data_IF_130804521405
#
_entry.id   IF_130804521405
#
_cell.length_a   1.000
_cell.length_b   1.000
_cell.length_c   1.000
_cell.angle_alpha   90.00
_cell.angle_beta   90.00
_cell.angle_gamma   90.00
#
_symmetry.space_group_name_H-M   'P 1'
#
loop_
_entity.id
_entity.type
_entity.pdbx_description
1 polymer ?
#
# COMPACT_ATOMS: atom_id res chain seq x y z
N UNK A 1 -25.87 6.46 -1.07
CA UNK A 1 -24.39 6.23 0.12
C UNK A 1 -24.88 7.42 1.04
N UNK A 2 -24.43 7.00 2.54
CA UNK A 2 -24.78 8.25 3.55
C UNK A 2 -23.04 8.48 3.99
N UNK A 3 -23.10 9.79 3.34
CA UNK A 3 -21.42 10.35 3.98
C UNK A 3 -21.19 10.49 5.25
N UNK A 4 -20.33 9.93 6.67
CA UNK A 4 -20.66 10.63 7.80
C UNK A 4 -19.72 11.24 7.95
N UNK A 5 -19.57 12.59 8.85
CA UNK A 5 -18.70 14.03 8.76
C UNK A 5 -18.09 12.96 10.09
N UNK A 6 -16.80 12.75 10.51
CA UNK A 6 -16.30 12.30 11.98
C UNK A 6 -14.91 13.44 12.07
N UNK A 7 -15.10 13.59 13.25
CA UNK A 7 -13.86 14.54 13.50
C UNK A 7 -13.10 13.76 14.68
N UNK A 8 -11.60 13.21 14.02
CA UNK A 8 -10.84 12.29 14.89
C UNK A 8 -10.21 13.46 15.54
N UNK A 9 -10.22 12.85 16.81
CA UNK A 9 -9.51 13.68 17.80
C UNK A 9 -7.93 13.23 17.87
N UNK A 10 -6.89 13.92 17.86
CA UNK A 10 -5.36 14.21 18.14
C UNK A 10 -4.78 13.06 18.67
N UNK A 11 -5.57 13.18 19.62
CA UNK A 11 -4.82 11.63 20.84
C UNK A 11 -4.85 10.34 20.08
N UNK A 12 -5.17 9.75 18.63
CA UNK A 12 -4.49 8.76 18.08
C UNK A 12 -3.77 9.52 16.59
N UNK A 13 -3.23 10.64 16.76
CA UNK A 13 -2.32 11.01 15.56
C UNK A 13 -0.64 10.60 14.87
N UNK A 14 -0.69 10.34 16.43
CA UNK A 14 0.93 9.29 16.34
C UNK A 14 0.33 7.56 16.23
N UNK A 15 -0.41 7.05 16.46
CA UNK A 15 -1.06 5.44 15.61
C UNK A 15 -1.53 5.82 14.48
N UNK A 16 -2.10 6.72 14.24
CA UNK A 16 -2.33 6.60 12.50
C UNK A 16 -1.30 7.01 11.43
N UNK A 17 -0.38 8.01 11.82
CA UNK A 17 1.04 8.17 11.53
C UNK A 17 1.89 6.81 11.35
N UNK A 18 1.81 5.96 12.52
CA UNK A 18 2.56 5.12 12.45
C UNK A 18 1.95 4.07 10.85
N UNK A 19 0.35 3.49 11.69
CA UNK A 19 0.06 2.82 10.63
C UNK A 19 0.08 3.12 8.60
N UNK A 20 0.13 4.64 8.61
CA UNK A 20 0.24 4.86 7.43
C UNK A 20 1.60 5.12 7.13
N UNK A 21 2.61 4.85 7.79
CA UNK A 21 4.01 4.54 7.65
C UNK A 21 4.26 3.22 7.27
N UNK A 22 3.85 2.30 7.97
CA UNK A 22 3.46 0.93 7.13
C UNK A 22 2.66 0.27 6.10
N UNK A 23 1.52 1.11 5.67
CA UNK A 23 1.01 1.30 4.44
C UNK A 23 1.79 1.39 3.21
N UNK A 24 2.40 2.50 3.35
CA UNK A 24 3.64 3.13 2.46
C UNK A 24 4.10 2.14 2.36
N UNK A 25 4.75 1.29 3.01
CA UNK A 25 5.82 0.24 3.15
C UNK A 25 5.34 -1.46 2.02
N UNK A 26 4.57 -1.41 2.65
CA UNK A 26 3.73 -2.66 1.96
C UNK A 26 3.25 -2.41 0.84
N UNK A 27 2.75 -0.94 0.09
CA UNK A 27 2.65 -0.32 -1.02
C UNK A 27 3.96 -0.73 -1.83
N UNK A 28 5.46 -0.19 -1.35
CA UNK A 28 6.33 0.12 -1.96
C UNK A 28 7.15 -1.17 -2.15
N UNK A 29 6.59 -2.22 -1.06
CA UNK A 29 7.17 -3.70 -1.61
C UNK A 29 6.55 -4.42 -2.64
N UNK A 30 5.06 -3.91 -2.45
CA UNK A 30 4.55 -4.64 -3.77
C UNK A 30 4.32 -4.34 -5.07
N UNK A 31 4.94 -3.05 -4.81
CA UNK A 31 5.25 -1.97 -6.22
C UNK A 31 6.65 -2.66 -6.95
N UNK A 32 7.54 -2.94 -6.17
CA UNK A 32 8.92 -3.26 -5.83
C UNK A 32 8.36 -4.76 -6.60
N UNK A 33 8.21 -5.76 -5.78
CA UNK A 33 7.88 -7.12 -6.06
C UNK A 33 7.66 -7.57 -7.47
N UNK A 34 6.39 -6.92 -7.73
CA UNK A 34 5.82 -6.78 -8.86
C UNK A 34 6.22 -6.43 -10.10
N UNK A 35 7.49 -5.21 -10.29
CA UNK A 35 8.29 -4.63 -11.14
C UNK A 35 9.35 -5.41 -11.46
N UNK A 36 10.25 -6.93 -10.32
CA UNK A 36 10.59 -7.33 -10.36
C UNK A 36 10.72 -8.79 -10.97
N UNK A 37 9.17 -9.08 -10.89
CA UNK A 37 8.55 -10.57 -11.81
C UNK A 37 7.88 -10.16 -12.73
N UNK A 38 7.71 -8.46 -13.45
CA UNK A 38 7.46 -8.35 -14.62
C UNK A 38 8.72 -8.16 -15.49
N UNK A 39 9.81 -7.64 -14.94
CA UNK A 39 11.32 -7.72 -16.03
C UNK A 39 11.62 -9.39 -15.92
N UNK A 40 11.39 -10.35 -14.97
CA UNK A 40 11.83 -11.63 -14.82
C UNK A 40 10.91 -12.74 -15.98
N UNK A 41 9.95 -12.34 -16.26
CA UNK A 41 8.94 -13.22 -16.14
C UNK A 41 7.74 -12.43 -17.72
N UNK A 42 8.01 -11.21 -18.08
CA UNK A 42 7.09 -10.73 -18.65
C UNK A 42 5.44 -10.54 -18.65
N UNK A 43 5.57 -10.85 -17.30
CA UNK A 43 4.17 -11.16 -16.93
C UNK A 43 3.74 -10.27 -15.56
N UNK A 44 2.48 -9.89 -15.53
CA UNK A 44 1.74 -9.10 -14.65
C UNK A 44 1.08 -9.75 -13.62
N UNK A 45 1.66 -9.63 -12.26
CA UNK A 45 0.92 -10.35 -11.17
C UNK A 45 -0.45 -10.00 -10.91
N UNK A 46 -1.54 -10.76 -10.74
CA UNK A 46 -2.79 -10.28 -10.04
C UNK A 46 -2.87 -10.46 -8.62
N UNK A 47 -4.20 -9.57 -7.59
CA UNK A 47 -4.31 -9.59 -6.72
C UNK A 47 -3.99 -10.53 -6.08
N UNK A 48 -4.45 -11.65 -6.43
CA UNK A 48 -4.47 -13.03 -5.84
C UNK A 48 -2.59 -13.97 -6.19
N UNK A 49 -2.02 -13.58 -6.68
CA UNK A 49 -0.70 -13.91 -7.01
C UNK A 49 0.27 -13.02 -5.96
N UNK A 50 -0.13 -11.72 -5.72
CA UNK A 50 0.71 -11.19 -4.42
C UNK A 50 0.31 -11.31 -2.85
N UNK A 51 -1.33 -11.86 -3.12
CA UNK A 51 -1.63 -12.20 -1.26
C UNK A 51 -1.05 -13.25 -1.11
N UNK A 52 -0.27 -14.57 -1.82
CA UNK A 52 0.88 -15.40 -1.37
C UNK A 52 2.11 -14.62 -1.04
N UNK A 53 2.42 -13.68 -1.26
CA UNK A 53 4.05 -12.93 -0.79
C UNK A 53 4.03 -12.06 0.34
N UNK A 54 2.56 -11.68 1.09
CA UNK A 54 1.90 -11.00 1.63
C UNK A 54 1.15 -11.48 2.84
N UNK A 55 1.38 -13.25 3.17
CA UNK A 55 1.12 -13.81 3.84
C UNK A 55 1.59 -14.07 5.10
N UNK A 56 0.97 -13.68 6.07
CA UNK A 56 1.81 -13.30 7.74
C UNK A 56 1.92 -11.65 8.19
N UNK A 57 2.68 -10.99 6.93
CA UNK A 57 2.66 -10.02 6.98
C UNK A 57 2.03 -8.50 7.86
N UNK A 58 1.04 -9.33 8.79
CA UNK A 58 -0.17 -8.60 9.22
C UNK A 58 0.73 -8.62 10.85
N UNK A 59 1.27 -9.72 10.99
CA UNK A 59 2.23 -10.03 12.38
C UNK A 59 3.35 -8.83 12.59
N UNK A 60 4.20 -8.79 11.27
CA UNK A 60 5.31 -7.71 11.27
C UNK A 60 5.07 -6.55 11.27
N UNK A 61 4.11 -5.99 10.17
CA UNK A 61 4.06 -4.62 10.32
C UNK A 61 2.53 -3.67 11.43
N UNK A 62 1.92 -4.68 11.56
CA UNK A 62 1.01 -4.62 13.09
C UNK A 62 -0.31 -3.72 12.29
N UNK A 63 -0.56 -4.62 10.87
CA UNK A 63 -1.73 -3.96 10.45
C UNK A 63 -2.41 -5.43 9.83
N UNK A 64 -3.98 -4.75 10.05
CA UNK A 64 -5.30 -6.05 9.69
C UNK A 64 -4.88 -6.15 8.57
N UNK A 65 -4.82 -7.75 8.26
CA UNK A 65 -4.87 -8.61 7.46
C UNK A 65 -5.55 -7.92 6.20
N UNK A 66 -6.96 -7.47 6.31
CA UNK A 66 -7.51 -6.53 5.16
C UNK A 66 -7.49 -5.81 4.95
N UNK A 67 -6.70 -5.04 5.63
CA UNK A 67 -5.89 -3.27 5.26
C UNK A 67 -4.75 -3.74 4.37
N UNK A 68 -3.88 -4.93 4.59
CA UNK A 68 -2.60 -5.16 3.57
C UNK A 68 -3.66 -5.72 2.18
N UNK A 69 -4.65 -6.85 2.26
CA UNK A 69 -5.68 -6.74 1.13
C UNK A 69 -5.87 -6.22 -0.25
N UNK A 70 -6.59 -5.28 0.88
CA UNK A 70 -6.94 -3.85 0.34
C UNK A 70 -6.24 -2.72 -0.55
N UNK A 71 -4.64 -2.76 0.31
CA UNK A 71 -3.27 -1.87 -0.30
C UNK A 71 -3.25 -2.80 -2.02
N UNK A 72 -2.67 -3.80 -1.75
CA UNK A 72 -2.82 -4.89 -3.44
C UNK A 72 -3.16 -4.63 -4.02
N UNK A 73 -4.88 -4.44 -3.79
CA UNK A 73 -5.37 -4.72 -4.46
C UNK A 73 -5.92 -3.19 -5.17
N UNK A 74 -5.86 -2.40 -4.62
CA UNK A 74 -5.58 -0.79 -4.89
C UNK A 74 -4.53 -0.91 -5.99
N UNK A 75 -3.27 -1.25 -5.27
CA UNK A 75 -2.21 -1.11 -6.43
C UNK A 75 -2.22 -1.90 -7.62
N UNK A 76 -2.77 -2.79 -7.58
CA UNK A 76 -3.56 -3.65 -8.91
C UNK A 76 -4.07 -2.71 -9.95
N UNK A 77 -5.05 -2.57 -9.18
CA UNK A 77 -6.27 -1.87 -9.97
C UNK A 77 -5.73 -0.14 -10.27
N UNK A 78 -5.37 0.36 -10.09
CA UNK A 78 -4.04 1.79 -9.76
C UNK A 78 -3.55 1.72 -11.14
N UNK A 79 -2.33 0.07 -11.26
CA UNK A 79 -1.48 -0.04 -12.42
C UNK A 79 -2.22 -0.51 -13.48
N UNK A 80 -3.38 -1.07 -13.22
CA UNK A 80 -4.52 -1.34 -14.70
C UNK A 80 -5.17 0.11 -15.19
N UNK A 81 -5.66 0.65 -14.59
CA UNK A 81 -6.22 2.23 -14.74
C UNK A 81 -4.87 2.90 -15.67
N UNK A 82 -3.96 3.33 -14.77
CA UNK A 82 -2.84 4.15 -15.77
C UNK A 82 -1.78 3.30 -16.38
N UNK A 83 -2.14 1.91 -16.60
CA UNK A 83 -1.08 1.57 -18.05
C UNK A 83 0.03 1.38 -17.41
N UNK A 84 0.67 1.44 -16.57
CA UNK A 84 2.07 1.69 -15.97
C UNK A 84 2.54 0.32 -15.95
N UNK A 85 4.00 -0.16 -16.24
CA UNK A 85 4.43 -1.03 -15.27
C UNK A 85 4.63 -1.33 -13.59
N UNK A 86 4.98 0.53 -13.61
CA UNK A 86 5.51 0.13 -12.35
C UNK A 86 4.62 1.68 -11.49
N UNK A 87 4.26 1.78 -10.70
CA UNK A 87 3.79 3.03 -9.95
C UNK A 87 5.16 3.99 -9.19
N UNK A 88 4.27 5.53 -8.42
CA UNK A 88 5.67 5.90 -7.93
C UNK A 88 5.73 5.47 -6.58
N UNK A 89 6.63 5.86 -6.01
CA UNK A 89 7.12 5.36 -4.45
C UNK A 89 6.19 6.35 -3.82
N UNK A 90 5.81 5.41 -2.85
CA UNK A 90 5.32 6.77 -1.62
C UNK A 90 6.33 7.00 -0.50
N UNK A 91 6.38 8.49 0.15
CA UNK A 91 7.19 8.64 0.65
C UNK A 91 7.15 9.10 1.91
N UNK A 92 7.57 8.25 2.84
CA UNK A 92 7.21 8.33 4.13
C UNK A 92 8.26 9.74 5.40
N UNK A 93 9.46 9.83 4.77
CA UNK A 93 9.46 11.25 5.34
C UNK A 93 8.90 12.34 5.33
N UNK A 94 8.55 12.88 7.19
CA UNK A 94 7.86 13.56 7.72
C UNK A 94 8.28 15.28 7.03
N UNK A 95 9.72 15.16 6.60
CA UNK A 95 10.38 16.54 5.91
C UNK A 95 10.56 16.74 5.03
N UNK A 96 9.85 15.83 4.22
CA UNK A 96 10.03 15.50 2.62
C UNK A 96 8.94 16.15 1.60
N UNK A 97 9.36 17.20 1.02
CA UNK A 97 7.85 18.21 0.14
C UNK A 97 7.25 17.01 -0.66
N UNK A 98 7.92 15.96 -0.42
CA UNK A 98 7.05 14.55 -1.80
C UNK A 98 6.09 13.90 -0.47
N UNK A 99 6.08 14.24 0.68
CA UNK A 99 5.61 13.00 1.44
C UNK A 99 4.26 12.64 1.11
N UNK A 100 4.03 11.51 0.97
CA UNK A 100 2.86 10.41 0.38
C UNK A 100 1.74 10.97 2.01
N UNK A 101 0.66 11.42 2.11
CA UNK A 101 -0.17 11.27 3.31
C UNK A 101 -1.23 10.80 3.09
N UNK A 102 -1.38 9.30 2.47
CA UNK A 102 -2.34 8.24 2.28
C UNK A 102 -3.23 8.82 1.22
#
# INVERSE_FOLDING_TARGET
MKTLKLRIKDKHCKMLDQLALEVNFVWNYVNDLCFKHLQRKQQFFSAYDIAKYTKGTSKECNLHSQTIQAVTEELVTRRKQFKKAKLKWRVSNKKSARRSLG
#
